data_IF_199098292228
#
_entry.id   IF_199098292228
#
_cell.length_a   1.000
_cell.length_b   1.000
_cell.length_c   1.000
_cell.angle_alpha   90.00
_cell.angle_beta   90.00
_cell.angle_gamma   90.00
#
_symmetry.space_group_name_H-M   'P 1'
#
loop_
_entity.id
_entity.type
_entity.pdbx_description
1 polymer ?
#
# COMPACT_ATOMS: atom_id res chain seq x y z
N UNK A 1 26.42 -30.22 -28.62
CA UNK A 1 25.68 -29.36 -28.20
C UNK A 1 24.69 -29.96 -27.59
N UNK A 2 24.69 -29.19 -26.23
CA UNK A 2 23.94 -30.74 -25.34
C UNK A 2 22.82 -29.23 -24.47
N UNK A 3 21.36 -29.23 -24.30
CA UNK A 3 20.96 -28.28 -23.92
C UNK A 3 20.80 -28.02 -22.46
N UNK A 4 21.96 -27.70 -22.07
CA UNK A 4 22.17 -27.39 -19.97
C UNK A 4 22.87 -26.47 -19.90
N UNK A 5 22.82 -25.33 -21.02
CA UNK A 5 23.21 -24.33 -21.05
C UNK A 5 21.83 -22.84 -20.83
N UNK A 6 20.67 -23.51 -20.69
CA UNK A 6 19.47 -22.82 -20.62
C UNK A 6 18.76 -23.08 -18.97
N UNK A 7 18.74 -22.20 -18.07
CA UNK A 7 17.74 -22.49 -16.64
C UNK A 7 18.22 -21.65 -15.42
N UNK A 8 19.49 -20.77 -15.98
CA UNK A 8 19.64 -19.93 -14.39
C UNK A 8 20.02 -18.74 -14.82
N UNK A 9 18.20 -18.75 -14.90
CA UNK A 9 18.07 -16.95 -14.57
C UNK A 9 18.88 -16.33 -13.23
N UNK A 10 19.27 -15.28 -13.43
CA UNK A 10 19.69 -14.72 -11.81
C UNK A 10 18.77 -14.47 -10.89
N UNK A 11 19.00 -15.10 -9.72
CA UNK A 11 17.63 -15.10 -8.75
C UNK A 11 18.15 -14.19 -8.33
N UNK A 12 16.92 -12.91 -8.05
CA UNK A 12 16.72 -11.62 -8.12
C UNK A 12 17.74 -11.41 -6.58
N UNK A 13 18.70 -10.53 -6.82
CA UNK A 13 18.70 -9.67 -5.18
C UNK A 13 17.50 -9.92 -4.67
N UNK A 14 17.57 -10.46 -3.30
CA UNK A 14 16.20 -10.19 -2.47
C UNK A 14 16.41 -9.25 -1.43
N UNK A 15 18.08 -8.33 -1.64
CA UNK A 15 18.42 -7.38 -0.80
C UNK A 15 18.15 -6.53 -1.64
N UNK A 16 18.62 -6.71 -3.06
CA UNK A 16 18.66 -5.24 -3.82
C UNK A 16 16.88 -4.59 -4.00
N UNK A 17 16.11 -5.95 -4.13
CA UNK A 17 14.26 -6.12 -4.34
C UNK A 17 14.12 -5.41 -2.53
N UNK A 18 14.23 -5.40 -2.00
CA UNK A 18 13.75 -5.13 -0.69
C UNK A 18 13.85 -3.64 -0.59
N UNK A 19 15.37 -2.78 -0.83
CA UNK A 19 15.89 -1.92 -0.55
C UNK A 19 15.43 -0.86 -1.59
N UNK A 20 15.14 -1.40 -2.65
CA UNK A 20 14.35 -0.77 -3.83
C UNK A 20 13.06 -0.53 -3.66
N UNK A 21 11.94 -1.67 -2.83
CA UNK A 21 10.88 -1.49 -2.44
C UNK A 21 10.54 -0.72 -1.15
N UNK A 22 11.52 -0.43 -0.24
CA UNK A 22 11.36 0.63 0.80
C UNK A 22 11.71 1.88 0.00
N UNK A 23 12.26 2.07 -0.71
CA UNK A 23 12.62 3.79 -1.35
C UNK A 23 11.51 3.40 -2.70
N UNK A 24 10.83 2.85 -2.72
CA UNK A 24 10.07 3.47 -3.47
C UNK A 24 8.31 3.60 -2.96
N UNK A 25 8.15 2.96 -1.16
CA UNK A 25 7.23 2.99 -0.49
C UNK A 25 7.36 4.81 -0.18
N UNK A 26 8.69 5.29 0.19
CA UNK A 26 8.98 6.10 0.94
C UNK A 26 8.57 7.55 -0.32
N UNK A 27 9.37 7.17 -1.49
CA UNK A 27 9.34 8.47 -2.14
C UNK A 27 7.49 8.09 -2.69
N UNK A 28 6.55 7.64 -2.76
CA UNK A 28 5.19 7.61 -3.15
C UNK A 28 4.59 8.44 -1.71
N UNK A 29 5.25 8.07 -0.35
CA UNK A 29 4.75 8.70 1.06
C UNK A 29 4.59 9.92 0.73
N UNK A 30 6.14 10.18 0.46
CA UNK A 30 6.41 11.61 0.27
C UNK A 30 5.63 12.68 -0.65
N UNK A 31 5.36 11.94 -1.92
CA UNK A 31 4.46 12.59 -2.60
C UNK A 31 3.03 13.06 -2.31
N UNK A 32 2.24 11.46 -1.51
CA UNK A 32 1.16 11.44 -0.87
C UNK A 32 0.82 12.74 0.05
N UNK A 33 2.03 12.88 1.04
CA UNK A 33 1.99 13.59 2.68
C UNK A 33 1.88 15.18 1.62
N UNK A 34 2.28 16.12 0.54
CA UNK A 34 2.64 16.66 -0.28
C UNK A 34 1.85 17.17 -1.30
N UNK A 35 1.49 16.41 -1.66
CA UNK A 35 -0.12 16.92 -2.37
C UNK A 35 -1.68 16.54 -1.96
N UNK A 36 -1.31 14.99 -1.65
CA UNK A 36 -3.02 15.09 -1.24
C UNK A 36 -2.95 14.64 0.40
N UNK A 37 -2.22 14.48 1.06
CA UNK A 37 -2.32 14.67 2.51
C UNK A 37 -3.28 13.62 3.00
N UNK A 38 -4.36 13.69 4.43
CA UNK A 38 -5.18 12.96 4.36
C UNK A 38 -6.61 12.86 3.84
N UNK A 39 -6.37 13.84 2.65
CA UNK A 39 -7.68 13.32 1.19
C UNK A 39 -7.01 11.91 0.48
N UNK A 40 -5.89 11.60 0.74
CA UNK A 40 -5.34 10.33 0.18
C UNK A 40 -6.67 9.36 1.03
N UNK A 41 -6.61 8.95 2.48
CA UNK A 41 -7.24 8.22 2.80
C UNK A 41 -8.75 8.78 2.95
N UNK A 42 -9.42 9.81 3.28
CA UNK A 42 -10.60 10.04 2.61
C UNK A 42 -11.03 9.83 1.15
N UNK A 43 -10.29 10.03 0.37
CA UNK A 43 -10.35 9.30 -1.41
C UNK A 43 -10.17 7.42 -1.90
N UNK A 44 -9.82 7.37 -0.60
CA UNK A 44 -9.72 5.89 -0.20
C UNK A 44 -10.99 5.23 0.38
N UNK A 45 -11.69 5.67 1.27
CA UNK A 45 -12.41 5.55 2.04
C UNK A 45 -13.77 5.48 1.56
N UNK A 46 -14.29 6.93 0.33
CA UNK A 46 -14.90 6.94 -0.46
C UNK A 46 -15.43 5.86 -1.75
N UNK A 47 -13.78 5.35 -2.40
CA UNK A 47 -13.61 4.49 -3.40
C UNK A 47 -14.07 3.47 -2.83
N UNK A 48 -13.66 2.93 -1.56
CA UNK A 48 -13.83 1.28 -0.64
C UNK A 48 -14.93 1.06 -0.91
N UNK A 49 -15.74 2.10 -0.20
CA UNK A 49 -17.34 1.87 -0.58
C UNK A 49 -17.95 1.65 -1.97
N UNK A 50 -17.75 2.94 -2.93
CA UNK A 50 -18.18 2.61 -4.36
C UNK A 50 -18.24 1.09 -4.81
N UNK A 51 -17.03 0.76 -4.75
CA UNK A 51 -16.47 -0.59 -5.22
C UNK A 51 -16.52 -1.77 -4.69
N UNK A 52 -16.40 -2.00 -3.06
CA UNK A 52 -16.53 -2.87 -2.03
C UNK A 52 -18.10 -2.69 -1.35
N UNK A 53 -19.15 -2.54 -1.89
CA UNK A 53 -20.12 -2.16 -0.73
C UNK A 53 -20.20 -3.38 0.47
N UNK A 54 -19.59 -4.45 0.54
CA UNK A 54 -19.93 -5.30 1.39
C UNK A 54 -19.10 -4.96 2.57
N UNK A 55 -18.29 -4.51 2.79
CA UNK A 55 -16.81 -3.94 4.00
C UNK A 55 -17.61 -2.52 4.08
N UNK A 56 -18.63 -1.60 4.01
CA UNK A 56 -19.16 -0.62 4.43
C UNK A 56 -19.69 -0.82 5.51
N UNK A 57 -20.81 -1.80 5.95
CA UNK A 57 -21.28 -1.93 6.91
C UNK A 57 -20.04 -2.39 8.85
N UNK A 58 -18.89 -2.64 8.06
CA UNK A 58 -17.86 -2.86 9.39
C UNK A 58 -17.87 -1.66 9.41
N UNK A 59 -18.44 -0.57 8.88
CA UNK A 59 -17.64 0.56 9.59
C UNK A 59 -19.41 1.70 9.79
N UNK A 60 -20.33 0.94 10.09
CA UNK A 60 -21.49 1.61 10.63
C UNK A 60 -21.32 2.37 11.73
N UNK A 61 -20.56 2.74 12.90
CA UNK A 61 -20.12 3.56 14.05
C UNK A 61 -19.29 3.74 13.93
N UNK A 62 -18.71 3.80 12.71
CA UNK A 62 -17.07 5.18 12.61
C UNK A 62 -17.86 6.30 12.23
N UNK A 63 -16.93 7.41 12.66
CA UNK A 63 -16.72 9.14 12.14
C UNK A 63 -15.91 8.50 11.26
N UNK A 64 -16.18 8.94 9.92
CA UNK A 64 -15.21 8.34 8.62
C UNK A 64 -14.12 9.11 9.02
N UNK A 65 -14.53 10.46 9.14
CA UNK A 65 -12.90 11.71 9.26
C UNK A 65 -12.49 11.16 10.21
N UNK A 66 -12.46 10.87 11.28
CA UNK A 66 -11.66 10.03 12.19
C UNK A 66 -11.05 9.03 11.66
N UNK A 67 -11.23 7.81 10.88
CA UNK A 67 -11.54 6.80 10.33
C UNK A 67 -10.35 6.47 9.22
N UNK A 68 -10.54 8.15 8.64
CA UNK A 68 -9.42 8.34 7.60
C UNK A 68 -8.24 8.83 8.04
N UNK A 69 -7.88 9.59 9.19
CA UNK A 69 -7.12 9.92 9.62
C UNK A 69 -5.77 8.71 10.40
N UNK A 70 -6.99 7.78 11.09
CA UNK A 70 -6.24 6.63 11.55
C UNK A 70 -5.65 6.02 10.74
N UNK A 71 -6.03 5.44 9.38
CA UNK A 71 -5.08 5.36 8.43
C UNK A 71 -3.81 5.96 8.09
N UNK A 72 -4.33 7.53 7.41
CA UNK A 72 -3.35 7.86 7.54
C UNK A 72 -2.02 8.16 8.02
N UNK A 73 -2.20 8.47 9.51
CA UNK A 73 -1.29 8.27 10.87
C UNK A 73 -0.40 6.65 10.60
N UNK A 74 -1.27 5.78 11.05
CA UNK A 74 -0.72 4.31 10.58
C UNK A 74 0.08 4.08 9.39
N UNK A 75 -0.11 4.63 7.82
CA UNK A 75 0.69 4.86 7.05
C UNK A 75 2.07 5.46 6.96
N UNK A 76 1.56 7.18 7.81
CA UNK A 76 2.55 7.96 8.15
C UNK A 76 3.63 6.86 8.92
N UNK A 77 3.18 6.60 10.09
CA UNK A 77 4.49 5.55 11.14
C UNK A 77 4.97 4.65 10.40
N UNK A 78 4.35 4.03 9.29
CA UNK A 78 4.76 2.51 8.66
C UNK A 78 5.91 2.92 7.60
N UNK A 79 5.40 3.71 7.10
CA UNK A 79 6.69 4.48 6.15
C UNK A 79 7.65 4.54 6.82
N UNK A 80 7.94 5.62 8.21
CA UNK A 80 8.58 6.39 8.86
C UNK A 80 9.23 5.11 9.23
N UNK A 81 8.98 3.75 9.79
CA UNK A 81 9.61 2.78 10.15
C UNK A 81 10.67 1.62 9.77
N UNK A 82 10.25 2.19 7.98
CA UNK A 82 10.92 1.15 7.63
C UNK A 82 12.12 0.36 7.15
N UNK A 83 12.95 0.80 8.14
CA UNK A 83 14.34 0.60 8.26
C UNK A 83 14.04 -0.32 9.91
N UNK A 84 13.38 0.02 10.48
CA UNK A 84 13.23 -0.72 11.71
C UNK A 84 12.12 -1.40 12.14
N UNK A 85 11.93 -2.09 11.21
CA UNK A 85 10.52 -2.95 11.05
C UNK A 85 10.31 -4.21 12.32
N UNK A 86 11.50 -4.22 12.98
CA UNK A 86 11.33 -4.77 14.31
C UNK A 86 10.54 -4.41 15.19
N UNK A 87 10.80 -3.00 15.79
CA UNK A 87 9.92 -2.06 16.16
C UNK A 87 8.13 -1.80 16.01
N UNK A 88 8.14 -1.68 14.64
CA UNK A 88 6.85 -2.13 14.33
C UNK A 88 5.71 -3.23 14.11
N UNK A 89 6.53 -4.19 14.08
CA UNK A 89 5.60 -5.45 14.30
C UNK A 89 5.25 -5.81 15.22
N UNK A 90 5.52 -5.43 16.53
CA UNK A 90 4.53 -6.00 17.47
C UNK A 90 3.07 -5.02 17.41
N UNK A 91 3.09 -4.21 16.88
CA UNK A 91 1.98 -2.63 17.24
C UNK A 91 1.21 -3.35 16.03
N UNK A 92 1.74 -3.79 14.52
CA UNK A 92 0.83 -4.04 13.48
C UNK A 92 0.18 -5.39 13.98
N UNK A 93 0.66 -6.49 14.87
CA UNK A 93 0.51 -7.71 15.12
C UNK A 93 -1.06 -7.35 15.93
N UNK A 94 -0.74 -6.19 17.28
CA UNK A 94 -2.11 -5.71 17.73
C UNK A 94 -3.04 -5.55 17.05
N UNK A 95 -2.80 -4.34 16.14
CA UNK A 95 -3.98 -3.76 15.14
C UNK A 95 -4.42 -5.14 13.96
N UNK A 96 -3.41 -5.87 13.95
CA UNK A 96 -4.20 -7.18 13.26
C UNK A 96 -5.28 -8.23 14.10
N UNK A 97 -4.69 -8.46 15.03
CA UNK A 97 -5.73 -9.06 16.08
C UNK A 97 -7.16 -8.38 16.48
N UNK A 98 -7.16 -7.54 16.28
CA UNK A 98 -8.05 -6.40 16.88
C UNK A 98 -9.09 -6.54 15.44
N UNK A 99 -8.38 -6.52 14.42
CA UNK A 99 -8.97 -5.96 12.92
C UNK A 99 -10.09 -7.68 12.99
N UNK A 100 -9.15 -9.01 13.21
CA UNK A 100 -9.58 -9.94 12.84
C UNK A 100 -10.54 -10.27 14.16
N UNK A 101 -10.74 -9.88 15.48
CA UNK A 101 -11.13 -10.30 16.61
C UNK A 101 -12.46 -9.84 16.82
N UNK A 102 -12.24 -8.33 16.54
CA UNK A 102 -13.31 -7.34 16.90
C UNK A 102 -13.93 -6.75 15.60
N UNK A 103 -13.50 -6.67 14.60
CA UNK A 103 -13.59 -6.09 13.65
C UNK A 103 -14.89 -7.41 13.10
N UNK A 104 -13.64 -8.57 12.74
CA UNK A 104 -14.45 -10.00 11.61
C UNK A 104 -13.54 -9.18 10.54
N UNK A 105 -12.42 -9.10 10.82
CA UNK A 105 -11.75 -8.62 9.15
C UNK A 105 -10.75 -10.07 8.56
N UNK A 106 -11.08 -11.06 7.52
CA UNK A 106 -10.87 -11.61 7.37
C UNK A 106 -9.92 -11.43 5.89
N UNK A 107 -9.03 -12.54 5.37
CA UNK A 107 -7.76 -12.13 4.51
C UNK A 107 -8.74 -11.45 3.48
N UNK A 108 -9.91 -12.12 3.01
CA UNK A 108 -10.77 -11.23 1.42
C UNK A 108 -10.54 -10.01 1.33
N UNK A 109 -11.17 -9.21 2.83
CA UNK A 109 -11.35 -8.39 2.46
C UNK A 109 -9.88 -7.10 2.37
N UNK A 110 -8.53 -7.46 2.47
CA UNK A 110 -7.68 -7.38 2.02
C UNK A 110 -7.39 -6.86 0.84
N UNK A 111 -7.66 -7.74 -0.03
CA UNK A 111 -7.69 -7.45 -1.12
C UNK A 111 -8.21 -6.61 -2.06
N UNK A 112 -9.61 -6.00 -1.37
CA UNK A 112 -10.05 -5.36 -1.60
C UNK A 112 -9.33 -3.40 -0.89
N UNK A 113 -9.02 -3.59 -0.09
CA UNK A 113 -7.95 -2.27 0.49
C UNK A 113 -6.95 -2.20 -0.24
N UNK A 114 -6.08 -3.48 -0.81
CA UNK A 114 -4.83 -3.30 -1.98
C UNK A 114 -5.38 -2.68 -3.06
N UNK A 115 -6.23 -3.31 -3.95
CA UNK A 115 -6.68 -2.89 -4.88
C UNK A 115 -7.30 -1.53 -5.49
N UNK A 116 -7.89 -1.09 -4.46
CA UNK A 116 -8.35 0.64 -3.72
C UNK A 116 -7.39 1.75 -3.74
N UNK A 117 -6.39 1.03 -2.98
CA UNK A 117 -5.35 1.67 -2.60
C UNK A 117 -4.22 1.97 -4.17
N UNK A 118 -4.00 0.79 -4.42
CA UNK A 118 -3.21 1.15 -5.91
C UNK A 118 -3.52 1.33 -7.07
N UNK A 119 -4.54 1.88 -7.06
CA UNK A 119 -5.46 2.12 -7.64
C UNK A 119 -5.16 4.03 -7.55
N UNK A 120 -6.01 4.04 -6.86
CA UNK A 120 -5.69 5.60 -6.25
C UNK A 120 -4.17 6.50 -6.20
N UNK A 121 -3.39 5.69 -5.79
CA UNK A 121 -1.52 6.49 -6.13
C UNK A 121 -1.46 5.71 -7.27
N UNK A 122 -1.76 5.06 -8.58
CA UNK A 122 -1.87 5.17 -10.13
C UNK A 122 -2.48 5.93 -10.70
N UNK A 123 -3.41 6.66 -9.94
CA UNK A 123 -4.30 7.52 -10.75
C UNK A 123 -3.60 9.01 -9.97
N UNK A 124 -3.08 9.04 -9.59
CA UNK A 124 -2.56 9.96 -8.61
C UNK A 124 -1.04 10.60 -9.78
N UNK A 125 -0.06 9.50 -9.55
CA UNK A 125 1.09 9.22 -9.96
C UNK A 125 1.05 9.59 -11.23
N UNK A 126 0.28 8.80 -12.25
CA UNK A 126 0.34 9.20 -13.82
C UNK A 126 -0.05 10.39 -14.24
N UNK A 127 -1.29 11.03 -13.18
CA UNK A 127 -1.25 12.27 -13.77
C UNK A 127 -0.34 13.91 -13.02
N UNK A 128 0.31 13.34 -12.18
CA UNK A 128 1.23 14.37 -11.53
C UNK A 128 3.21 14.28 -11.95
N UNK A 129 3.17 12.83 -12.38
CA UNK A 129 4.90 12.65 -12.48
C UNK A 129 4.56 11.99 -13.93
N UNK A 130 4.12 12.56 -15.04
CA UNK A 130 4.53 12.05 -16.46
C UNK A 130 5.86 11.55 -16.59
N UNK A 131 6.90 13.09 -16.51
CA UNK A 131 8.56 13.06 -16.92
C UNK A 131 9.18 11.92 -16.88
N UNK A 132 8.78 10.83 -15.05
CA UNK A 132 9.67 10.22 -15.10
C UNK A 132 9.63 8.75 -15.88
N UNK A 133 10.84 8.67 -16.92
CA UNK A 133 10.81 7.97 -17.61
C UNK A 133 9.51 6.81 -18.55
N UNK A 134 8.77 6.43 -18.03
CA UNK A 134 7.15 6.79 -18.08
C UNK A 134 6.61 6.83 -17.14
N UNK A 135 5.58 7.64 -16.59
CA UNK A 135 5.04 8.01 -15.59
C UNK A 135 4.31 6.53 -15.26
N UNK A 136 4.16 6.03 -16.50
CA UNK A 136 3.18 4.73 -16.30
C UNK A 136 3.75 3.51 -15.40
N UNK A 137 5.19 3.33 -16.20
CA UNK A 137 6.14 2.69 -15.72
C UNK A 137 6.67 3.11 -14.12
N UNK A 138 6.73 4.32 -13.69
CA UNK A 138 6.99 4.79 -12.63
C UNK A 138 5.62 4.11 -11.30
N UNK A 139 4.22 4.17 -12.15
CA UNK A 139 2.95 4.15 -11.22
C UNK A 139 3.26 2.29 -11.10
N UNK A 140 3.55 1.85 -12.37
CA UNK A 140 3.43 0.25 -11.97
C UNK A 140 4.59 0.05 -11.03
N UNK A 141 6.18 0.73 -11.08
CA UNK A 141 6.68 0.33 -10.14
C UNK A 141 6.16 0.65 -8.60
N UNK A 142 5.35 1.61 -8.62
CA UNK A 142 4.75 2.31 -6.94
C UNK A 142 4.24 0.95 -6.54
N UNK A 143 2.55 0.73 -7.55
CA UNK A 143 2.11 -0.58 -7.44
C UNK A 143 2.51 -1.68 -6.93
N UNK A 144 3.75 -2.32 -7.58
CA UNK A 144 4.45 -3.25 -6.98
C UNK A 144 4.67 -3.09 -5.92
N UNK A 145 5.50 -2.24 -5.18
CA UNK A 145 6.34 -1.51 -4.10
C UNK A 145 4.85 -1.58 -2.87
N UNK A 146 3.60 -1.39 -2.73
CA UNK A 146 2.51 -1.16 -1.99
C UNK A 146 1.96 -2.85 -2.02
N UNK A 147 2.14 -3.66 -3.13
CA UNK A 147 1.67 -5.26 -3.22
C UNK A 147 2.31 -5.67 -2.62
N UNK A 148 1.58 -7.08 -2.59
CA UNK A 148 1.92 -8.56 -1.62
C UNK A 148 2.86 -9.81 -2.55
N UNK A 149 2.33 -9.19 -4.34
CA UNK A 149 3.24 -10.33 -4.51
C UNK A 149 5.15 -9.79 -4.64
#
# INVERSE_FOLDING_TARGET
MSAEDDLMQPVPDHTALLERRKMLIRETWCAVEQGLNVHATEAFYARLFERHSEVEGMFAHADMRIQAMKLYEVLRVSVRFLDNMESLTPMLQDMGVRHAEAYGVVREHYNAMTDVFITILNEYFSQHFPDKLSGAVYAMDVGHAWSWA
#
